data_IF_537913156722
#
_entry.id   IF_537913156722
#
_cell.length_a   1.000
_cell.length_b   1.000
_cell.length_c   1.000
_cell.angle_alpha   90.00
_cell.angle_beta   90.00
_cell.angle_gamma   90.00
#
_symmetry.space_group_name_H-M   'P 1'
#
loop_
_entity.id
_entity.type
_entity.pdbx_description
1 polymer ?
#
# COMPACT_ATOMS: atom_id res chain seq x y z
N UNK A 1 21.75 -19.72 32.67
CA UNK A 1 21.87 -20.89 31.54
C UNK A 1 21.84 -20.49 30.33
N UNK A 2 22.90 -20.47 29.84
CA UNK A 2 23.38 -19.69 28.49
C UNK A 2 23.03 -20.77 27.50
N UNK A 3 21.86 -21.35 26.80
CA UNK A 3 21.78 -22.29 25.71
C UNK A 3 21.67 -21.98 24.63
N UNK A 4 22.77 -21.60 23.84
CA UNK A 4 23.86 -21.57 22.67
C UNK A 4 22.86 -21.61 21.25
N UNK A 5 21.77 -23.03 21.48
CA UNK A 5 21.15 -23.36 20.82
C UNK A 5 19.44 -22.81 20.86
N UNK A 6 19.27 -22.27 21.46
CA UNK A 6 17.60 -21.48 21.78
C UNK A 6 18.47 -20.21 20.61
N UNK A 7 19.47 -19.44 21.48
CA UNK A 7 19.77 -18.09 20.58
C UNK A 7 20.36 -17.97 19.14
N UNK A 8 21.08 -19.28 18.63
CA UNK A 8 20.69 -19.57 17.35
C UNK A 8 19.90 -20.12 16.53
N UNK A 9 18.58 -20.32 16.70
CA UNK A 9 17.55 -21.04 16.38
C UNK A 9 16.79 -19.76 16.20
N UNK A 10 17.49 -18.98 17.18
CA UNK A 10 15.93 -17.39 16.87
C UNK A 10 16.70 -16.60 16.09
N UNK A 11 17.97 -16.52 15.97
CA UNK A 11 19.06 -15.84 15.12
C UNK A 11 18.38 -16.12 13.79
N UNK A 12 19.00 -17.61 13.57
CA UNK A 12 18.20 -18.09 12.43
C UNK A 12 17.14 -18.04 11.71
N UNK A 13 15.83 -17.82 12.32
CA UNK A 13 14.43 -17.49 12.34
C UNK A 13 14.46 -16.04 12.16
N UNK A 14 15.45 -15.21 12.76
CA UNK A 14 15.08 -13.79 12.18
C UNK A 14 15.61 -13.49 11.07
N UNK A 15 17.10 -14.15 10.29
CA UNK A 15 17.40 -13.82 9.27
C UNK A 15 16.45 -14.80 8.16
N UNK A 16 15.77 -15.98 8.20
CA UNK A 16 14.51 -16.40 7.34
C UNK A 16 13.48 -15.20 7.01
N UNK A 17 13.02 -14.67 8.28
CA UNK A 17 12.26 -13.63 8.19
C UNK A 17 12.36 -12.22 7.03
N UNK A 18 14.00 -12.04 7.48
CA UNK A 18 14.27 -10.76 6.47
C UNK A 18 14.46 -11.22 5.29
N UNK A 19 14.84 -12.83 4.56
CA UNK A 19 14.94 -13.14 3.53
C UNK A 19 13.36 -13.12 2.93
N UNK A 20 12.57 -13.84 3.21
CA UNK A 20 11.07 -14.06 3.07
C UNK A 20 10.51 -12.39 3.05
N UNK A 21 11.12 -11.13 3.78
CA UNK A 21 10.46 -9.47 3.34
C UNK A 21 11.35 -9.53 2.28
N UNK A 22 12.63 -9.70 1.72
CA UNK A 22 12.71 -8.99 0.65
C UNK A 22 12.83 -9.95 -0.25
N UNK A 23 12.62 -11.43 -0.26
CA UNK A 23 11.88 -11.73 -1.23
C UNK A 23 10.36 -11.22 -1.28
N UNK A 24 9.83 -11.01 -0.62
CA UNK A 24 8.21 -10.57 -0.57
C UNK A 24 8.13 -9.72 -1.31
N UNK A 25 9.17 -8.02 -0.85
CA UNK A 25 9.14 -6.82 -1.98
C UNK A 25 9.71 -7.30 -3.21
N UNK A 26 10.42 -7.85 -3.80
CA UNK A 26 10.84 -8.23 -5.23
C UNK A 26 9.87 -8.90 -5.62
N UNK A 27 9.09 -9.57 -5.38
CA UNK A 27 7.87 -10.40 -5.80
C UNK A 27 6.44 -9.52 -5.63
N UNK A 28 5.95 -8.44 -5.06
CA UNK A 28 5.55 -7.16 -4.81
C UNK A 28 5.57 -6.19 -5.80
N UNK A 29 6.43 -6.17 -6.20
CA UNK A 29 6.94 -5.33 -7.51
C UNK A 29 6.47 -5.80 -9.06
N UNK A 30 6.49 -7.30 -8.91
CA UNK A 30 5.61 -7.97 -10.00
C UNK A 30 3.87 -7.39 -9.90
N UNK A 31 3.68 -6.76 -8.96
CA UNK A 31 1.80 -6.40 -9.07
C UNK A 31 1.88 -4.97 -9.17
N UNK A 32 2.81 -4.18 -9.47
CA UNK A 32 3.11 -2.84 -9.12
C UNK A 32 2.98 -1.99 -8.24
N UNK A 33 2.57 -0.77 -8.41
CA UNK A 33 2.59 0.52 -7.05
C UNK A 33 1.90 -0.32 -5.80
N UNK A 34 0.47 -0.52 -6.22
CA UNK A 34 -0.58 -0.72 -5.39
C UNK A 34 -0.08 -2.22 -4.83
N UNK A 35 0.47 -2.99 -5.33
CA UNK A 35 1.04 -4.32 -4.61
C UNK A 35 2.01 -4.30 -3.98
N UNK A 36 2.70 -2.94 -3.82
CA UNK A 36 3.99 -2.80 -3.21
C UNK A 36 3.55 -2.34 -1.37
N UNK A 37 2.66 -1.18 -2.02
CA UNK A 37 2.26 -0.15 -0.72
C UNK A 37 1.83 -1.23 0.33
N UNK A 38 0.69 -2.36 -0.39
CA UNK A 38 -0.44 -3.26 0.50
C UNK A 38 1.38 -3.85 1.26
N UNK A 39 1.53 -4.15 0.46
CA UNK A 39 2.79 -5.29 0.85
C UNK A 39 3.66 -4.45 2.21
N UNK A 40 4.24 -3.29 1.80
CA UNK A 40 4.81 -2.54 3.05
C UNK A 40 4.06 -2.57 4.29
N UNK A 41 2.91 -2.03 3.67
CA UNK A 41 1.71 -2.06 4.99
C UNK A 41 1.73 -2.85 6.24
N UNK A 42 1.76 -4.49 5.71
CA UNK A 42 1.24 -5.65 6.46
C UNK A 42 3.13 -6.42 7.06
N UNK A 43 4.07 -5.76 6.26
CA UNK A 43 5.51 -5.42 6.78
C UNK A 43 5.32 -4.83 8.22
N UNK A 44 5.19 -3.61 7.93
CA UNK A 44 4.97 -2.73 8.94
C UNK A 44 4.52 -3.28 10.52
N UNK A 45 3.16 -3.60 10.02
CA UNK A 45 2.90 -4.19 11.08
C UNK A 45 3.60 -5.24 11.81
N UNK A 46 4.38 -5.79 11.31
CA UNK A 46 5.21 -7.16 11.76
C UNK A 46 6.88 -6.67 12.07
N UNK A 47 7.20 -5.29 11.55
CA UNK A 47 8.45 -4.94 11.71
C UNK A 47 8.81 -4.44 13.18
N UNK A 48 8.01 -4.13 14.50
CA UNK A 48 8.23 -4.06 15.60
C UNK A 48 8.76 -5.65 16.48
N UNK A 49 7.79 -6.55 16.06
CA UNK A 49 7.95 -7.86 16.35
C UNK A 49 9.33 -8.49 15.61
N UNK A 50 9.68 -7.94 14.70
CA UNK A 50 11.07 -8.81 14.04
C UNK A 50 12.01 -8.24 14.65
N UNK A 51 12.18 -6.39 14.60
CA UNK A 51 12.89 -5.77 15.63
C UNK A 51 13.12 -6.39 16.68
N UNK A 52 12.26 -6.72 17.62
CA UNK A 52 12.12 -7.40 19.17
C UNK A 52 12.80 -8.66 19.16
N UNK A 53 12.66 -9.45 18.63
CA UNK A 53 13.35 -11.05 17.81
C UNK A 53 14.22 -10.92 17.71
N UNK A 54 14.89 -10.21 17.27
CA UNK A 54 16.12 -9.25 16.63
C UNK A 54 17.07 -9.23 17.63
N UNK A 55 16.69 -8.00 18.13
CA UNK A 55 17.42 -7.25 19.59
C UNK A 55 17.49 -8.78 21.01
N UNK A 56 16.21 -8.93 20.81
CA UNK A 56 16.39 -10.49 21.79
C UNK A 56 17.46 -12.02 21.31
N UNK A 57 17.50 -11.94 20.14
CA UNK A 57 18.27 -12.81 19.56
C UNK A 57 19.72 -12.38 19.86
N UNK A 58 20.03 -11.24 19.60
CA UNK A 58 21.49 -10.65 19.63
C UNK A 58 21.73 -10.30 21.26
N UNK A 59 20.73 -10.99 22.36
CA UNK A 59 20.71 -10.69 23.65
C UNK A 59 20.54 -9.81 24.49
N UNK A 60 20.12 -8.89 23.57
CA UNK A 60 19.74 -6.92 24.34
C UNK A 60 18.34 -7.38 24.73
N UNK A 61 17.97 -7.11 25.74
CA UNK A 61 17.06 -7.17 26.70
C UNK A 61 16.02 -5.79 26.57
N UNK A 62 15.61 -5.50 25.83
CA UNK A 62 14.35 -3.65 25.26
C UNK A 62 13.94 -4.14 27.36
N UNK A 63 13.43 -3.42 27.80
CA UNK A 63 13.08 -2.80 28.82
C UNK A 63 11.48 -2.70 28.24
N UNK A 64 9.98 -2.72 28.95
CA UNK A 64 9.36 -2.19 28.76
C UNK A 64 9.01 -0.54 27.48
N UNK A 65 9.80 0.39 28.42
CA UNK A 65 10.03 1.79 27.48
C UNK A 65 10.55 1.28 26.22
N UNK A 66 11.21 0.90 26.58
CA UNK A 66 12.16 0.67 24.83
C UNK A 66 11.19 0.16 23.78
N UNK A 67 10.09 -0.88 24.30
CA UNK A 67 9.35 -2.19 23.61
C UNK A 67 8.15 -0.80 23.32
N UNK A 68 7.31 0.09 24.07
CA UNK A 68 6.82 1.23 24.04
C UNK A 68 7.23 1.89 23.02
N UNK A 69 8.39 2.74 23.05
CA UNK A 69 8.90 3.58 21.70
C UNK A 69 8.95 2.69 20.69
N UNK A 70 9.52 1.11 20.73
CA UNK A 70 9.28 0.79 19.10
C UNK A 70 7.82 0.59 18.52
N UNK A 71 6.54 0.61 19.54
CA UNK A 71 5.57 0.73 18.65
C UNK A 71 5.06 1.40 18.07
N UNK A 72 5.34 2.79 19.48
CA UNK A 72 5.29 4.02 19.08
C UNK A 72 5.96 4.30 17.16
N UNK A 73 7.54 4.25 17.20
CA UNK A 73 8.50 4.21 16.01
C UNK A 73 7.15 3.52 14.60
N UNK A 74 7.22 2.11 14.90
CA UNK A 74 6.29 1.51 14.25
C UNK A 74 5.01 2.12 13.58
N UNK A 75 4.20 2.49 14.44
CA UNK A 75 2.89 3.16 14.09
C UNK A 75 3.16 4.65 13.69
N UNK A 76 4.31 5.56 13.63
CA UNK A 76 4.52 6.73 13.03
C UNK A 76 5.10 6.15 11.82
N UNK A 77 5.49 5.24 11.25
CA UNK A 77 6.26 4.74 10.56
C UNK A 77 4.78 4.55 9.28
N UNK A 78 4.16 3.44 9.51
CA UNK A 78 2.41 3.19 9.15
C UNK A 78 1.52 4.22 8.95
N UNK A 79 1.48 5.71 9.71
CA UNK A 79 1.34 6.54 9.56
C UNK A 79 1.63 7.18 7.96
N UNK A 80 3.07 7.47 7.77
CA UNK A 80 3.83 7.75 7.01
C UNK A 80 4.17 7.01 5.31
N UNK A 81 3.68 5.91 5.76
CA UNK A 81 3.56 4.78 4.10
C UNK A 81 2.24 4.93 4.11
N UNK A 82 1.08 5.14 4.99
CA UNK A 82 -0.45 5.29 4.59
C UNK A 82 -0.21 7.12 3.49
N UNK A 83 0.29 7.55 4.12
CA UNK A 83 0.62 9.11 3.28
C UNK A 83 0.98 8.91 2.63
N UNK A 84 1.82 8.07 1.94
CA UNK A 84 2.94 7.81 0.63
C UNK A 84 1.88 7.13 -0.51
N UNK A 85 1.11 6.44 0.50
CA UNK A 85 0.10 5.40 -0.50
C UNK A 85 -0.85 6.56 -1.11
N UNK A 86 -1.45 7.20 -0.82
CA UNK A 86 -2.10 8.38 -0.99
C UNK A 86 -1.90 9.29 -1.82
N UNK A 87 -0.31 9.56 -2.03
CA UNK A 87 0.17 10.28 -2.95
C UNK A 87 0.27 9.16 -4.37
N UNK A 88 1.10 8.26 -4.29
CA UNK A 88 0.97 7.86 -4.87
C UNK A 88 0.21 7.10 -5.82
N UNK A 89 -1.53 6.70 -5.04
CA UNK A 89 -2.28 5.89 -5.40
C UNK A 89 -3.50 7.06 -6.14
N UNK A 90 -3.46 8.47 -5.76
CA UNK A 90 -3.88 9.69 -6.23
C UNK A 90 -3.56 9.87 -7.89
N UNK A 91 -2.70 9.44 -8.30
CA UNK A 91 -1.94 9.34 -9.90
C UNK A 91 -2.68 8.22 -10.35
N UNK A 92 -3.15 7.15 -9.55
CA UNK A 92 -3.53 5.98 -10.88
C UNK A 92 -4.86 6.19 -10.64
N UNK A 93 -5.89 6.90 -9.27
CA UNK A 93 -7.50 6.82 -9.43
C UNK A 93 -7.60 8.19 -10.33
N UNK A 94 -6.70 9.01 -10.44
CA UNK A 94 -7.03 10.40 -11.66
C UNK A 94 -7.45 9.89 -13.11
N UNK A 95 -6.76 8.97 -13.76
CA UNK A 95 -6.84 8.04 -14.58
C UNK A 95 -7.68 8.11 -15.05
N UNK A 96 -8.40 6.39 -13.61
CA UNK A 96 -9.26 6.14 -14.36
C UNK A 96 -11.19 6.62 -14.21
N UNK A 97 -11.33 7.69 -12.86
CA UNK A 97 -11.89 9.15 -13.11
C UNK A 97 -11.99 9.95 -14.22
N UNK A 98 -11.01 10.11 -14.68
CA UNK A 98 -10.62 10.98 -16.30
C UNK A 98 -11.53 10.00 -17.23
N UNK A 99 -11.06 8.86 -17.38
CA UNK A 99 -11.22 8.00 -18.88
C UNK A 99 -12.81 7.28 -18.49
N UNK A 100 -12.81 7.25 -17.49
CA UNK A 100 -14.65 6.88 -16.96
C UNK A 100 -15.63 8.40 -17.35
N UNK A 101 -15.36 9.40 -16.94
CA UNK A 101 -15.88 10.54 -17.00
C UNK A 101 -15.65 11.15 -18.63
N UNK A 102 -14.59 11.01 -19.67
CA UNK A 102 -14.58 10.84 -21.02
C UNK A 102 -15.91 9.83 -21.18
N UNK A 103 -15.66 8.50 -20.90
CA UNK A 103 -16.89 7.66 -21.33
C UNK A 103 -18.03 8.24 -21.52
N UNK A 104 -18.80 8.25 -20.19
CA UNK A 104 -19.79 9.13 -20.17
C UNK A 104 -20.08 10.41 -20.30
N UNK A 105 -19.00 11.24 -20.77
CA UNK A 105 -19.22 12.22 -21.59
C UNK A 105 -19.83 12.02 -23.26
N UNK A 106 -18.91 10.78 -23.35
CA UNK A 106 -19.29 10.34 -24.95
C UNK A 106 -20.66 9.50 -25.12
N UNK A 107 -21.29 9.12 -24.09
CA UNK A 107 -22.16 8.41 -23.92
C UNK A 107 -23.62 9.74 -24.10
N UNK A 108 -23.20 10.63 -23.48
CA UNK A 108 -23.94 11.96 -23.23
C UNK A 108 -24.34 12.47 -24.58
N UNK A 109 -23.21 12.50 -25.34
CA UNK A 109 -22.63 13.67 -26.80
C UNK A 109 -23.62 12.61 -27.73
N UNK A 110 -23.67 11.12 -27.58
CA UNK A 110 -24.03 10.30 -28.83
C UNK A 110 -25.94 10.19 -28.15
N UNK A 111 -26.71 10.80 -27.15
CA UNK A 111 -27.81 10.09 -26.53
C UNK A 111 -28.12 11.75 -26.82
N UNK A 112 -27.84 12.89 -27.90
CA UNK A 112 -28.99 13.62 -28.09
C UNK A 112 -28.94 13.97 -28.93
N UNK A 113 -30.91 13.90 -29.00
CA UNK A 113 -31.39 13.84 -29.88
C UNK A 113 -32.00 14.90 -30.96
N UNK A 114 -31.19 14.86 -32.21
CA UNK A 114 -31.41 16.04 -33.42
C UNK A 114 -32.80 16.32 -33.02
N UNK A 115 -32.99 17.94 -32.57
CA UNK A 115 -33.66 18.70 -32.63
C UNK A 115 -33.43 20.53 -32.89
N UNK A 116 -32.91 20.06 -34.04
CA UNK A 116 -33.12 21.42 -35.21
C UNK A 116 -32.97 21.40 -36.47
N UNK A 117 -34.37 20.74 -36.78
CA UNK A 117 -34.67 21.01 -38.18
C UNK A 117 -36.25 20.74 -38.46
N UNK A 118 -36.98 21.36 -37.99
CA UNK A 118 -38.41 21.18 -38.40
C UNK A 118 -39.25 22.17 -37.79
N UNK A 119 -38.41 23.61 -37.37
CA UNK A 119 -39.29 24.79 -37.12
C UNK A 119 -39.37 26.11 -38.59
N UNK A 120 -39.10 25.86 -39.73
CA UNK A 120 -38.55 26.48 -40.71
C UNK A 120 -39.83 26.33 -42.25
N UNK A 121 -40.31 25.31 -42.03
CA UNK A 121 -41.35 24.80 -43.36
C UNK A 121 -43.05 24.67 -43.68
N UNK A 122 -43.20 24.99 -42.43
CA UNK A 122 -44.86 25.09 -42.24
C UNK A 122 -45.87 26.32 -41.55
N UNK A 123 -44.90 27.54 -42.36
CA UNK A 123 -45.54 28.85 -42.04
C UNK A 123 -46.30 29.51 -43.59
N UNK A 124 -45.47 28.46 -44.44
CA UNK A 124 -46.05 28.80 -46.14
C UNK A 124 -46.77 28.03 -46.70
N UNK A 125 -48.02 27.75 -46.27
CA UNK A 125 -49.26 26.97 -46.74
C UNK A 125 -50.68 27.42 -46.40
#
# INVERSE_FOLDING_TARGET
MFNWSETTTVLLIVIVAFAVLVWGYNRARAYGKAGILSWLQSVVLMAPWLVFFGLFAAGIYVNLVGVLFLIIASAAFYIYLGKRLREEGENLIGSEKVAQRLQNQEIADSSAPEQSSSLSDEMTR
#
